data_IF_658116833660
#
_entry.id   IF_658116833660
#
_cell.length_a   1.000
_cell.length_b   1.000
_cell.length_c   1.000
_cell.angle_alpha   90.00
_cell.angle_beta   90.00
_cell.angle_gamma   90.00
#
_symmetry.space_group_name_H-M   'P 1'
#
loop_
_entity.id
_entity.type
_entity.pdbx_description
1 polymer ?
#
# COMPACT_ATOMS: atom_id res chain seq x y z
N UNK A 1 54.80 20.50 -7.85
CA UNK A 1 53.90 20.45 -8.27
C UNK A 1 52.99 19.36 -7.81
N UNK A 2 52.32 19.55 -6.87
CA UNK A 2 51.19 18.10 -6.81
C UNK A 2 50.05 18.82 -6.18
N UNK A 3 49.19 18.86 -7.56
CA UNK A 3 47.49 18.31 -7.05
C UNK A 3 47.09 18.13 -6.65
N UNK A 4 46.38 18.42 -4.96
CA UNK A 4 45.21 17.13 -4.52
C UNK A 4 44.05 17.83 -4.71
N UNK A 5 43.39 16.76 -5.32
CA UNK A 5 42.48 16.67 -6.22
C UNK A 5 41.30 16.01 -5.05
N UNK A 6 40.06 16.88 -4.39
CA UNK A 6 39.48 17.13 -3.69
C UNK A 6 38.34 15.71 -4.34
N UNK A 7 38.15 14.66 -4.22
CA UNK A 7 37.01 13.58 -4.89
C UNK A 7 35.86 14.30 -3.59
N UNK A 8 35.17 14.45 -4.13
CA UNK A 8 33.57 14.85 -3.16
C UNK A 8 32.97 13.22 -3.89
N UNK A 9 32.65 12.30 -2.60
CA UNK A 9 31.67 11.35 -2.71
C UNK A 9 30.19 12.03 -2.60
N UNK A 10 29.77 12.15 -3.31
CA UNK A 10 27.90 12.10 -3.26
C UNK A 10 27.53 10.48 -2.39
N UNK A 11 26.74 11.15 -1.23
CA UNK A 11 26.00 10.22 -0.40
C UNK A 11 24.78 10.06 -1.23
N UNK A 12 24.32 9.25 -1.92
CA UNK A 12 23.13 8.90 -2.33
C UNK A 12 22.08 8.73 -1.36
N UNK A 13 21.42 9.27 -0.56
CA UNK A 13 20.61 8.62 0.22
C UNK A 13 18.87 8.22 -0.31
N UNK A 14 19.22 6.61 -0.68
CA UNK A 14 18.77 5.90 -1.37
C UNK A 14 17.48 5.54 -0.22
N UNK A 15 16.41 5.26 -0.13
CA UNK A 15 15.64 4.88 0.55
C UNK A 15 15.59 3.50 0.83
N UNK A 16 16.12 3.79 2.02
CA UNK A 16 16.35 2.03 3.13
C UNK A 16 15.10 1.46 3.19
N UNK A 17 14.85 0.64 2.58
CA UNK A 17 14.12 -0.39 2.41
C UNK A 17 14.05 -1.09 3.86
N UNK A 18 13.46 -1.21 4.60
CA UNK A 18 13.69 -2.31 6.16
C UNK A 18 13.75 -3.59 6.35
N UNK A 19 14.61 -4.26 6.86
CA UNK A 19 14.62 -5.58 7.54
C UNK A 19 12.90 -5.67 7.80
N UNK A 20 12.56 -6.94 7.61
CA UNK A 20 11.21 -7.29 8.70
C UNK A 20 11.71 -7.76 10.00
N UNK A 21 10.99 -6.82 10.45
CA UNK A 21 11.06 -6.97 12.70
C UNK A 21 10.46 -8.53 12.70
N UNK A 22 10.89 -9.14 13.67
CA UNK A 22 10.87 -10.56 13.75
C UNK A 22 9.47 -10.95 14.17
N UNK A 23 8.36 -9.70 14.74
CA UNK A 23 7.20 -10.66 14.75
C UNK A 23 6.58 -10.59 13.46
N UNK A 24 6.58 -9.33 12.47
CA UNK A 24 6.71 -9.20 11.59
C UNK A 24 6.16 -10.67 10.28
N UNK A 25 7.43 -10.77 10.67
CA UNK A 25 8.29 -12.05 9.95
C UNK A 25 7.64 -13.22 9.98
N UNK A 26 7.51 -13.23 11.35
CA UNK A 26 6.67 -14.48 11.66
C UNK A 26 5.28 -14.91 11.27
N UNK A 27 4.46 -13.36 11.49
CA UNK A 27 3.05 -13.33 10.65
C UNK A 27 3.42 -13.55 9.25
N UNK A 28 4.34 -13.10 8.65
CA UNK A 28 4.51 -13.24 7.19
C UNK A 28 4.35 -14.58 6.25
N UNK A 29 5.58 -15.59 7.48
CA UNK A 29 5.87 -16.41 7.15
C UNK A 29 4.45 -17.62 7.23
N UNK A 30 3.95 -17.26 8.57
CA UNK A 30 2.57 -18.12 8.69
C UNK A 30 1.76 -17.99 8.12
N UNK A 31 1.30 -16.56 7.47
CA UNK A 31 0.37 -16.51 6.09
C UNK A 31 0.70 -16.06 4.73
N UNK A 32 1.89 -16.52 4.64
CA UNK A 32 2.09 -16.81 3.20
C UNK A 32 1.35 -18.10 2.63
N UNK A 33 1.69 -19.26 3.94
CA UNK A 33 1.48 -20.32 3.09
C UNK A 33 0.15 -20.87 4.69
N UNK A 34 -0.77 -20.45 4.48
CA UNK A 34 -2.07 -20.50 4.98
C UNK A 34 -3.19 -19.89 4.71
N UNK A 35 -4.10 -20.29 5.61
CA UNK A 35 -5.88 -20.08 5.46
C UNK A 35 -5.98 -18.67 6.11
N UNK A 36 -6.72 -18.02 5.50
CA UNK A 36 -7.60 -16.60 5.86
C UNK A 36 -8.73 -17.53 6.93
N UNK A 37 -8.26 -17.62 8.25
CA UNK A 37 -9.58 -18.60 9.32
C UNK A 37 -10.32 -17.98 9.97
N UNK A 38 -10.37 -16.18 9.87
CA UNK A 38 -11.38 -15.10 10.20
C UNK A 38 -11.27 -14.36 8.25
N UNK A 39 -12.15 -14.87 7.55
CA UNK A 39 -12.39 -14.09 6.69
C UNK A 39 -13.74 -13.42 6.94
N UNK A 40 -13.34 -12.03 6.66
CA UNK A 40 -13.78 -11.04 7.15
C UNK A 40 -14.97 -10.70 5.76
N UNK A 41 -14.31 -10.64 4.83
CA UNK A 41 -15.47 -10.55 2.90
C UNK A 41 -14.32 -11.30 1.83
N UNK A 42 -14.91 -12.26 1.12
CA UNK A 42 -14.40 -12.77 -0.12
C UNK A 42 -14.87 -12.57 -0.86
N UNK A 43 -14.28 -12.72 -2.37
CA UNK A 43 -14.74 -13.22 -3.82
C UNK A 43 -14.01 -11.78 -4.69
N UNK A 44 -13.02 -11.74 -4.08
CA UNK A 44 -12.20 -11.09 -4.63
C UNK A 44 -11.20 -11.37 -5.60
N UNK A 45 -10.92 -10.15 -6.98
CA UNK A 45 -9.72 -10.77 -7.72
C UNK A 45 -8.85 -9.63 -7.42
N UNK A 46 -7.54 -9.89 -8.19
CA UNK A 46 -6.59 -9.01 -8.46
C UNK A 46 -6.19 -8.81 -9.72
N UNK A 47 -7.70 -8.21 -10.68
CA UNK A 47 -7.84 -7.90 -11.93
C UNK A 47 -6.56 -9.00 -13.30
N UNK A 48 -6.20 -10.12 -12.72
CA UNK A 48 -5.69 -11.08 -13.42
C UNK A 48 -6.69 -12.50 -13.35
N UNK A 49 -7.45 -12.56 -14.69
CA UNK A 49 -8.09 -13.93 -14.79
C UNK A 49 -7.30 -15.22 -14.38
N UNK A 50 -6.62 -15.52 -14.37
CA UNK A 50 -5.51 -16.52 -14.17
C UNK A 50 -5.56 -16.90 -12.20
N UNK A 51 -6.10 -15.81 -11.72
CA UNK A 51 -5.92 -16.18 -10.09
C UNK A 51 -7.82 -15.97 -9.68
N UNK A 52 -8.42 -15.35 -10.81
CA UNK A 52 -10.14 -15.64 -10.36
C UNK A 52 -10.45 -14.89 -8.71
N UNK A 53 -11.54 -15.05 -8.32
CA UNK A 53 -12.13 -14.88 -7.56
C UNK A 53 -11.79 -15.19 -6.28
N UNK A 54 -10.54 -15.56 -5.75
CA UNK A 54 -9.23 -16.21 -5.09
C UNK A 54 -9.39 -15.29 -3.67
N UNK A 55 -9.30 -14.44 -3.84
CA UNK A 55 -8.75 -13.28 -2.48
C UNK A 55 -9.95 -13.11 -1.92
N UNK A 56 -9.50 -12.51 -0.46
CA UNK A 56 -10.14 -12.29 0.94
C UNK A 56 -9.72 -11.32 1.66
N UNK A 57 -10.32 -10.36 2.21
CA UNK A 57 -10.00 -9.66 3.54
C UNK A 57 -9.84 -10.46 4.66
N UNK A 58 -9.04 -10.26 5.37
CA UNK A 58 -8.69 -11.31 6.73
C UNK A 58 -8.42 -10.36 7.63
N UNK A 59 -9.01 -11.05 9.33
CA UNK A 59 -9.14 -10.36 10.02
C UNK A 59 -8.50 -11.15 11.58
N UNK A 60 -7.38 -12.74 10.86
CA UNK A 60 -6.67 -13.23 11.57
C UNK A 60 -5.52 -12.49 12.52
N UNK A 61 -4.88 -11.21 12.11
CA UNK A 61 -4.11 -10.50 12.98
C UNK A 61 -5.01 -9.57 13.99
N UNK A 62 -4.69 -10.01 15.11
CA UNK A 62 -5.52 -9.25 16.31
C UNK A 62 -4.72 -7.14 15.90
N UNK A 63 -6.05 -6.25 15.91
CA UNK A 63 -5.90 -5.21 15.51
C UNK A 63 -5.61 -4.70 13.79
N UNK A 64 -5.45 -5.68 12.98
CA UNK A 64 -5.26 -5.58 11.49
C UNK A 64 -6.30 -6.26 10.36
N UNK A 65 -6.07 -5.69 9.12
CA UNK A 65 -6.53 -6.33 8.29
C UNK A 65 -5.59 -6.66 6.76
N UNK A 66 -5.80 -7.62 6.43
CA UNK A 66 -5.29 -7.76 5.06
C UNK A 66 -5.50 -9.10 4.17
N UNK A 67 -4.89 -8.62 3.11
CA UNK A 67 -5.16 -9.29 2.04
C UNK A 67 -4.77 -10.71 1.76
N UNK A 68 -5.75 -11.58 1.14
CA UNK A 68 -4.58 -13.16 1.10
C UNK A 68 -5.89 -13.89 0.18
N UNK A 69 -5.30 -14.57 -0.78
CA UNK A 69 -5.39 -15.65 -1.96
C UNK A 69 -5.49 -17.02 -1.38
N UNK A 70 -6.37 -18.00 -1.22
CA UNK A 70 -6.72 -19.53 -1.19
C UNK A 70 -5.94 -20.12 -2.00
N UNK A 71 -5.30 -19.57 -3.07
CA UNK A 71 -4.61 -20.30 -4.38
C UNK A 71 -3.70 -20.38 -3.82
N UNK A 72 -3.03 -21.80 -4.32
CA UNK A 72 -1.87 -22.46 -4.17
C UNK A 72 -1.47 -22.53 -2.75
N UNK A 73 -2.42 -23.06 -2.18
CA UNK A 73 -2.32 -23.18 -0.75
C UNK A 73 -1.69 -22.06 0.46
N UNK A 74 -2.31 -20.78 -0.28
CA UNK A 74 -2.11 -19.52 0.67
C UNK A 74 -1.04 -19.09 -0.22
N UNK A 75 -1.63 -17.84 -0.41
CA UNK A 75 -0.34 -16.73 -1.11
C UNK A 75 -1.14 -15.20 -1.07
N UNK A 76 -0.22 -13.60 -1.23
CA UNK A 76 -0.48 -12.90 -0.68
C UNK A 76 -1.45 -11.65 -2.34
N UNK A 77 -0.85 -10.75 -2.64
CA UNK A 77 -1.75 -10.25 -3.88
C UNK A 77 -0.23 -9.82 -4.67
N UNK A 78 -0.33 -9.27 -5.96
CA UNK A 78 0.01 -8.42 -6.57
C UNK A 78 0.43 -7.04 -6.26
N UNK A 79 0.49 -6.13 -7.08
CA UNK A 79 0.88 -4.92 -7.18
C UNK A 79 0.00 -4.12 -8.06
N UNK A 80 -0.91 -3.78 -8.61
CA UNK A 80 -1.14 -2.96 -9.86
C UNK A 80 -1.13 -1.35 -9.67
N UNK A 81 -1.24 -0.82 -10.28
CA UNK A 81 -0.66 0.41 -10.30
C UNK A 81 -2.00 1.47 -10.07
N UNK A 82 -2.06 2.22 -8.92
CA UNK A 82 -3.07 3.60 -8.89
C UNK A 82 -3.03 4.67 -8.79
N UNK A 83 -2.70 5.56 -9.94
CA UNK A 83 -2.87 6.91 -10.52
C UNK A 83 -3.49 7.74 -9.94
N UNK A 84 -4.07 7.69 -9.63
CA UNK A 84 -5.69 8.41 -8.88
C UNK A 84 -5.03 9.67 -8.17
N UNK A 85 -5.80 10.93 -7.93
CA UNK A 85 -5.85 11.95 -7.19
C UNK A 85 -5.23 13.10 -8.12
N UNK A 86 -4.19 13.84 -7.30
CA UNK A 86 -3.16 14.80 -8.12
C UNK A 86 -2.21 14.43 -8.71
N UNK A 87 -2.01 14.97 -9.60
CA UNK A 87 -0.96 14.95 -10.90
C UNK A 87 -1.19 13.62 -11.62
N UNK A 88 -2.26 12.95 -11.77
CA UNK A 88 -2.52 11.22 -12.17
C UNK A 88 -1.93 11.61 -14.07
N UNK A 89 -1.56 12.51 -14.53
CA UNK A 89 -1.14 12.16 -15.98
C UNK A 89 0.36 12.91 -15.72
N UNK A 90 1.07 12.91 -14.86
CA UNK A 90 2.61 13.38 -14.36
C UNK A 90 3.24 11.98 -14.61
N UNK A 91 4.33 12.40 -15.19
CA UNK A 91 5.45 11.28 -14.25
C UNK A 91 5.09 9.68 -15.66
N UNK A 92 5.29 8.77 -14.94
CA UNK A 92 4.90 7.54 -14.96
C UNK A 92 3.60 7.30 -15.36
N UNK A 93 2.68 8.11 -14.42
CA UNK A 93 1.75 7.53 -14.63
C UNK A 93 0.78 8.17 -16.03
N UNK A 94 1.49 8.66 -17.17
CA UNK A 94 1.12 9.47 -17.85
C UNK A 94 0.56 8.60 -19.05
N UNK A 95 0.76 7.03 -18.94
CA UNK A 95 -0.18 6.20 -19.78
C UNK A 95 -1.24 5.27 -18.96
N UNK A 96 -1.40 5.61 -17.96
CA UNK A 96 -2.62 5.06 -17.24
C UNK A 96 -3.97 5.50 -18.02
N UNK A 97 -4.64 4.64 -18.09
CA UNK A 97 -5.73 4.71 -19.31
C UNK A 97 -7.23 4.59 -17.83
N UNK A 98 -6.78 4.24 -17.00
CA UNK A 98 -8.19 3.88 -15.86
C UNK A 98 -8.12 5.14 -15.09
N UNK A 99 -7.16 5.67 -14.50
CA UNK A 99 -6.82 6.45 -13.76
C UNK A 99 -7.80 7.53 -13.44
N UNK A 100 -8.63 8.15 -12.12
CA UNK A 100 -9.69 8.97 -11.66
C UNK A 100 -8.88 10.48 -11.09
N UNK A 101 -9.36 11.87 -11.74
CA UNK A 101 -8.83 13.18 -10.81
C UNK A 101 -8.95 13.26 -9.39
N UNK A 102 -9.30 12.35 -8.73
CA UNK A 102 -9.69 11.97 -7.33
C UNK A 102 -9.37 10.91 -6.66
N UNK A 103 -8.46 11.13 -5.34
CA UNK A 103 -8.91 9.41 -4.44
C UNK A 103 -9.95 9.36 -3.66
N UNK A 104 -10.30 8.38 -3.02
CA UNK A 104 -11.28 8.18 -2.19
C UNK A 104 -11.84 9.44 -0.88
N UNK A 105 -10.26 9.75 -0.20
CA UNK A 105 -10.22 10.42 0.70
C UNK A 105 -9.86 12.05 0.48
N UNK A 106 -9.74 12.48 -0.93
CA UNK A 106 -9.48 14.07 -1.13
C UNK A 106 -10.35 14.63 0.02
N UNK A 107 -11.42 15.07 0.55
CA UNK A 107 -11.82 15.61 1.33
C UNK A 107 -11.20 15.41 2.83
N UNK A 108 -10.87 14.86 3.29
CA UNK A 108 -10.06 14.44 4.15
C UNK A 108 -8.45 15.31 3.67
N UNK A 109 -8.10 14.97 3.03
CA UNK A 109 -6.31 15.38 2.42
C UNK A 109 -6.33 16.91 2.59
N UNK A 110 -7.66 17.22 1.49
CA UNK A 110 -7.61 18.85 2.10
C UNK A 110 -7.37 19.46 3.44
N UNK A 111 -8.10 18.76 4.28
CA UNK A 111 -8.02 19.41 5.50
C UNK A 111 -6.46 19.02 6.38
N UNK A 112 -5.59 18.55 5.39
CA UNK A 112 -4.52 18.15 5.92
C UNK A 112 -3.38 19.41 5.18
N UNK A 113 -4.00 19.98 3.96
CA UNK A 113 -3.23 21.14 3.50
C UNK A 113 -2.95 20.62 1.72
N UNK A 114 -3.42 19.74 1.68
CA UNK A 114 -3.03 19.46 -0.18
C UNK A 114 -4.35 18.82 -0.71
N UNK A 115 -4.54 19.35 -2.21
CA UNK A 115 -5.12 19.43 -2.72
C UNK A 115 -6.08 18.05 -2.59
N UNK A 116 -5.29 17.00 -2.90
CA UNK A 116 -5.60 15.21 -3.47
C UNK A 116 -3.99 14.74 -2.68
N UNK A 117 -3.92 13.23 -2.59
CA UNK A 117 -2.83 12.65 -2.90
C UNK A 117 -2.66 12.71 -4.15
N UNK A 118 -1.03 12.15 -4.37
CA UNK A 118 -0.27 12.19 -5.56
C UNK A 118 0.28 10.92 -5.59
N UNK A 119 0.18 10.36 -6.76
CA UNK A 119 0.53 9.05 -6.93
C UNK A 119 2.69 9.06 -6.81
N UNK A 120 3.28 9.94 -7.29
CA UNK A 120 4.27 9.98 -8.09
C UNK A 120 5.47 10.67 -6.21
N UNK A 121 4.03 10.67 -5.31
CA UNK A 121 4.71 11.45 -4.21
C UNK A 121 4.47 10.58 -2.55
N UNK A 122 3.37 10.04 -2.52
CA UNK A 122 2.25 9.80 -1.63
C UNK A 122 2.30 8.40 -1.70
N UNK A 123 2.93 7.45 -1.12
CA UNK A 123 2.59 5.68 -0.83
C UNK A 123 1.35 6.10 0.03
N UNK A 124 0.50 5.04 -0.86
CA UNK A 124 -0.98 4.70 -0.68
C UNK A 124 -0.89 3.56 -1.47
N UNK A 125 -2.26 2.54 -0.59
CA UNK A 125 -2.87 1.49 -1.03
C UNK A 125 -4.34 1.71 -1.78
N UNK A 126 -4.96 0.85 -2.53
CA UNK A 126 -6.31 0.77 -2.61
C UNK A 126 -7.07 -0.50 -1.96
N UNK A 127 -8.10 -0.17 -0.59
CA UNK A 127 -7.88 -0.83 -0.04
C UNK A 127 -9.34 -1.16 0.48
N UNK A 128 -10.01 -1.73 -0.01
CA UNK A 128 -11.99 -2.16 0.30
C UNK A 128 -12.08 -2.17 -1.19
N UNK A 129 -13.35 -2.35 -1.15
CA UNK A 129 -14.24 -2.33 -2.53
C UNK A 129 -15.53 -1.65 -2.14
N UNK A 130 -15.87 -0.33 -2.34
CA UNK A 130 -17.46 0.31 -2.59
C UNK A 130 -17.73 0.01 -4.28
N UNK A 131 -19.00 -0.83 -3.79
CA UNK A 131 -19.98 -0.70 -5.17
C UNK A 131 -21.16 -0.38 -5.08
N UNK A 132 -21.15 1.11 -5.81
CA UNK A 132 -22.45 1.57 -6.11
C UNK A 132 -23.74 0.95 -6.91
N UNK A 133 -23.16 0.40 -7.53
CA UNK A 133 -24.19 -0.29 -8.95
C UNK A 133 -23.80 -2.05 -9.22
N UNK A 134 -24.42 -2.68 -8.89
CA UNK A 134 -23.84 -3.78 -9.32
C UNK A 134 -24.29 -5.57 -7.43
N UNK A 135 -23.85 -6.86 -8.19
CA UNK A 135 -24.02 -7.65 -7.18
C UNK A 135 -22.53 -8.12 -6.53
N UNK A 136 -21.77 -7.45 -7.25
CA UNK A 136 -20.43 -7.48 -6.68
C UNK A 136 -20.15 -7.25 -5.28
N UNK A 137 -19.37 -8.24 -4.50
CA UNK A 137 -19.13 -8.16 -3.23
C UNK A 137 -18.31 -6.85 -2.40
N UNK A 138 -19.15 -6.09 -1.50
CA UNK A 138 -18.55 -5.10 -1.12
C UNK A 138 -17.50 -5.10 0.35
N UNK A 139 -16.66 -4.49 0.07
CA UNK A 139 -15.90 -4.44 1.16
C UNK A 139 -15.48 -3.10 2.16
N UNK A 140 -15.92 -2.55 3.17
CA UNK A 140 -15.76 -1.34 3.88
C UNK A 140 -14.60 -1.79 4.81
N UNK A 141 -13.51 -1.39 4.96
CA UNK A 141 -12.58 -1.47 6.31
C UNK A 141 -12.89 -0.23 7.28
N UNK A 142 -14.09 0.22 7.35
CA UNK A 142 -14.83 1.06 8.33
C UNK A 142 -15.17 0.35 9.39
N UNK A 143 -16.21 -0.65 8.50
CA UNK A 143 -16.64 -1.83 9.46
C UNK A 143 -16.18 -2.37 10.16
N UNK A 144 -15.11 -2.75 9.91
CA UNK A 144 -14.20 -3.05 10.87
C UNK A 144 -12.91 -2.71 11.53
N UNK A 145 -13.04 -1.30 11.70
CA UNK A 145 -12.64 -0.47 12.56
C UNK A 145 -10.84 0.18 11.69
N UNK A 146 -10.71 0.67 10.47
CA UNK A 146 -9.56 1.08 9.88
C UNK A 146 -10.32 2.29 10.09
N UNK A 147 -9.37 3.66 9.95
CA UNK A 147 -10.22 4.46 9.86
C UNK A 147 -9.35 5.20 8.40
N UNK A 148 -9.84 6.23 7.65
CA UNK A 148 -9.69 6.92 6.98
C UNK A 148 -8.36 7.32 6.64
N UNK A 149 -7.37 6.82 5.92
CA UNK A 149 -5.48 7.80 5.79
C UNK A 149 -5.47 6.81 7.08
N UNK A 150 -5.58 5.92 7.41
CA UNK A 150 -4.86 4.67 8.50
C UNK A 150 -3.52 4.43 7.57
N UNK A 151 -2.27 4.79 9.03
CA UNK A 151 -1.41 3.89 7.83
C UNK A 151 -0.77 2.30 7.66
N UNK A 152 -0.75 1.99 6.63
CA UNK A 152 -0.79 0.65 6.24
C UNK A 152 0.99 0.60 5.91
N UNK A 153 1.44 -1.27 6.61
CA UNK A 153 2.47 -1.57 5.80
C UNK A 153 2.43 -2.37 4.99
N UNK A 154 3.10 -2.54 3.98
CA UNK A 154 3.44 -3.33 2.95
C UNK A 154 4.44 -4.00 2.61
N UNK A 155 4.49 -5.26 2.71
CA UNK A 155 5.91 -6.11 2.77
C UNK A 155 5.98 -7.00 1.05
N UNK A 156 6.99 -6.20 0.91
CA UNK A 156 7.46 -6.83 -0.48
C UNK A 156 8.81 -6.89 -0.44
N UNK A 157 9.46 -7.71 -1.84
CA UNK A 157 10.89 -8.29 -1.37
C UNK A 157 11.68 -8.05 -0.27
N UNK A 158 10.69 -8.87 0.95
CA UNK A 158 10.99 -9.20 1.94
C UNK A 158 11.73 -8.05 2.90
N UNK A 159 11.02 -6.31 2.45
CA UNK A 159 11.47 -5.67 3.21
C UNK A 159 10.07 -4.72 3.10
N UNK A 160 9.69 -4.16 4.61
CA UNK A 160 9.13 -3.21 4.93
C UNK A 160 8.84 -2.09 4.52
N UNK A 161 7.47 -1.28 4.08
CA UNK A 161 7.41 0.16 3.60
C UNK A 161 6.02 0.00 4.41
N UNK A 162 6.46 1.55 4.40
CA UNK A 162 4.55 2.14 4.89
C UNK A 162 4.10 3.01 3.62
N UNK A 163 2.95 2.69 3.80
CA UNK A 163 1.87 4.01 3.06
C UNK A 163 0.74 4.31 4.01
N UNK A 164 -0.39 4.70 3.36
CA UNK A 164 -1.68 4.79 3.96
C UNK A 164 -2.62 4.54 3.28
N UNK A 165 -3.84 3.93 3.50
CA UNK A 165 -4.74 3.82 3.33
C UNK A 165 -5.57 4.95 2.66
N UNK A 166 -5.10 5.19 0.93
CA UNK A 166 -5.47 6.39 0.57
C UNK A 166 -6.90 6.46 -0.49
N UNK A 167 -6.96 5.08 -1.06
CA UNK A 167 -8.19 4.92 -2.01
C UNK A 167 -9.46 3.55 -1.29
N UNK A 168 -9.89 3.23 -2.24
CA UNK A 168 -10.69 2.48 -2.23
C UNK A 168 -11.27 1.27 -3.85
N UNK A 169 -11.21 0.61 -4.37
CA UNK A 169 -11.72 0.09 -5.92
C UNK A 169 -13.14 0.38 -5.75
N UNK A 170 -13.55 -0.08 -7.07
CA UNK A 170 -14.99 -0.88 -7.42
C UNK A 170 -14.76 -2.06 -7.99
N UNK A 171 -15.29 -2.42 -7.81
CA UNK A 171 -15.84 -3.90 -8.11
C UNK A 171 -15.36 -5.05 -7.58
N UNK A 172 -14.42 -5.87 -8.29
CA UNK A 172 -13.83 -7.54 -7.02
C UNK A 172 -12.14 -7.26 -7.45
N UNK A 173 -11.58 -5.96 -7.95
CA UNK A 173 -10.30 -6.34 -8.12
C UNK A 173 -9.28 -5.44 -6.65
N UNK A 174 -8.32 -6.25 -6.03
CA UNK A 174 -7.65 -6.15 -5.35
C UNK A 174 -6.14 -6.21 -5.37
N UNK A 175 -5.55 -5.82 -4.65
CA UNK A 175 -3.98 -5.73 -4.73
C UNK A 175 -3.53 -4.50 -5.48
N UNK A 176 -3.90 -3.13 -5.31
CA UNK A 176 -3.39 -1.62 -5.99
C UNK A 176 -2.98 -1.05 -4.94
N UNK A 177 -2.00 -0.33 -5.45
CA UNK A 177 -1.06 0.59 -5.02
C UNK A 177 -0.49 1.69 -5.49
N UNK A 178 -0.54 3.01 -5.11
CA UNK A 178 0.09 4.33 -5.56
C UNK A 178 1.34 4.04 -6.61
N UNK A 179 1.67 4.57 -8.08
CA UNK A 179 2.67 4.57 -8.05
C UNK A 179 4.31 4.41 -7.24
N UNK A 180 4.19 5.76 -6.81
CA UNK A 180 5.31 5.46 -5.32
C UNK A 180 5.71 4.36 -4.33
N UNK A 181 4.52 3.71 -4.54
CA UNK A 181 4.36 2.74 -3.63
C UNK A 181 5.33 1.49 -3.97
N UNK A 182 5.04 1.13 -5.46
CA UNK A 182 5.58 0.64 -6.11
C UNK A 182 6.64 0.18 -6.58
N UNK A 183 6.94 1.55 -6.68
CA UNK A 183 8.66 2.41 -7.27
C UNK A 183 9.59 1.82 -5.48
N UNK A 184 8.90 1.94 -4.46
CA UNK A 184 9.42 1.47 -3.26
C UNK A 184 9.62 -0.08 -3.16
N UNK A 185 8.59 -0.31 -3.59
CA UNK A 185 8.46 -2.05 -3.58
C UNK A 185 9.36 -2.57 -4.71
N UNK A 186 9.71 -2.20 -5.63
CA UNK A 186 10.30 -2.95 -7.09
C UNK A 186 10.90 -2.04 -7.78
N UNK A 187 11.62 -1.31 -7.86
CA UNK A 187 12.34 -0.42 -8.86
C UNK A 187 12.99 -1.29 -9.46
N UNK A 188 13.60 -1.51 -9.82
CA UNK A 188 14.10 -2.76 -10.68
C UNK A 188 12.84 -3.08 -11.57
N UNK A 189 12.12 -3.44 -11.27
CA UNK A 189 10.73 -4.04 -12.49
C UNK A 189 10.41 -2.43 -13.21
N UNK A 190 10.52 -1.31 -12.91
CA UNK A 190 10.23 0.02 -13.83
C UNK A 190 8.94 0.48 -13.77
N UNK A 191 7.94 0.59 -12.32
CA UNK A 191 6.78 0.41 -12.56
C UNK A 191 6.46 1.10 -13.23
N UNK A 192 5.22 1.60 -13.93
CA UNK A 192 4.33 2.87 -14.68
C UNK A 192 3.18 2.47 -14.37
N UNK A 193 2.49 3.41 -14.81
CA UNK A 193 0.55 3.43 -14.96
C UNK A 193 -0.11 2.65 -15.48
N UNK A 194 0.70 1.70 -16.42
CA UNK A 194 0.10 0.45 -17.18
C UNK A 194 0.95 -0.83 -16.95
N UNK A 195 1.97 -0.69 -16.16
CA UNK A 195 2.63 -1.59 -15.41
C UNK A 195 3.34 -2.14 -13.99
N UNK A 196 2.45 -2.81 -13.06
CA UNK A 196 2.55 -2.82 -11.97
C UNK A 196 3.12 -4.41 -12.02
N UNK A 197 3.35 -4.96 -10.79
CA UNK A 197 4.05 -6.53 -10.23
C UNK A 197 3.37 -7.47 -10.00
N UNK A 198 3.08 -8.32 -11.36
CA UNK A 198 2.39 -9.61 -11.32
C UNK A 198 2.51 -10.57 -10.53
N UNK A 199 3.57 -10.81 -9.62
CA UNK A 199 3.62 -11.93 -8.54
C UNK A 199 2.87 -11.67 -7.38
N UNK A 200 1.78 -12.72 -7.07
CA UNK A 200 1.24 -13.13 -5.69
C UNK A 200 2.24 -12.97 -4.07
N UNK A 201 3.54 -11.96 -3.95
CA UNK A 201 3.57 -11.86 -3.06
C UNK A 201 4.05 -10.89 -1.94
N UNK A 202 3.03 -9.66 -2.44
CA UNK A 202 3.15 -8.76 -1.43
C UNK A 202 1.94 -8.72 -0.75
N UNK A 203 2.17 -8.66 0.65
CA UNK A 203 1.56 -8.44 1.61
C UNK A 203 1.20 -7.20 2.04
N UNK A 204 -0.48 -6.42 1.84
CA UNK A 204 -0.90 -5.51 2.62
C UNK A 204 -1.23 -5.98 3.76
N UNK A 205 -1.08 -4.90 4.91
CA UNK A 205 -2.00 -4.75 6.39
C UNK A 205 -2.57 -3.24 6.54
N UNK A 206 -3.56 -3.20 6.91
CA UNK A 206 -4.53 -1.99 7.00
C UNK A 206 -4.72 -1.82 8.65
N UNK A 207 -4.08 -1.24 9.43
CA UNK A 207 -4.32 -1.21 11.18
C UNK A 207 -5.42 -0.73 11.04
N UNK A 208 -5.67 -1.48 12.04
CA UNK A 208 -7.33 -0.89 13.17
C UNK A 208 -6.91 0.32 14.23
N UNK A 209 -7.91 1.37 14.07
CA UNK A 209 -7.99 2.00 15.71
C UNK A 209 -7.52 3.45 15.27
N UNK A 210 -8.12 4.29 15.95
CA UNK A 210 -7.84 5.87 15.61
C UNK A 210 -6.65 6.28 15.74
N UNK A 211 -5.53 5.06 16.31
CA UNK A 211 -3.97 5.63 16.41
C UNK A 211 -3.40 5.09 15.49
N UNK A 212 -3.98 4.67 14.26
CA UNK A 212 -3.27 4.07 12.82
C UNK A 212 -3.06 5.82 11.98
N UNK A 213 -3.93 6.54 12.43
CA UNK A 213 -4.15 7.99 11.71
C UNK A 213 -2.89 9.15 12.25
N UNK A 214 -2.07 9.37 11.01
CA UNK A 214 -0.68 10.13 11.60
C UNK A 214 -1.73 11.50 11.65
N UNK A 215 -2.53 11.62 10.80
CA UNK A 215 -3.49 13.07 10.79
C UNK A 215 -2.28 14.26 10.46
N UNK A 216 -2.22 14.93 11.89
CA UNK A 216 -1.01 16.50 10.93
C UNK A 216 0.67 16.10 11.39
N UNK A 217 0.59 15.18 11.72
CA UNK A 217 1.80 13.86 12.05
C UNK A 217 2.95 14.30 10.65
N UNK A 218 2.03 13.72 9.89
CA UNK A 218 2.28 12.76 8.72
C UNK A 218 2.78 14.33 7.74
N UNK A 219 3.65 14.30 7.21
CA UNK A 219 4.14 15.34 6.05
C UNK A 219 3.59 15.28 4.75
N UNK A 220 2.05 15.96 4.69
CA UNK A 220 1.34 16.07 3.25
C UNK A 220 2.06 16.43 2.54
N UNK A 221 2.76 17.38 2.58
CA UNK A 221 3.49 18.28 1.82
C UNK A 221 4.74 18.06 0.82
N UNK A 222 5.17 16.86 1.49
CA UNK A 222 6.37 15.97 0.75
C UNK A 222 6.42 16.24 -0.37
N UNK A 223 7.85 16.72 -0.60
CA UNK A 223 8.33 16.63 -2.23
C UNK A 223 8.85 15.46 -2.93
N UNK A 224 8.77 14.62 -2.12
CA UNK A 224 9.12 13.06 -2.30
C UNK A 224 8.99 11.90 -1.42
N UNK A 225 8.31 10.56 -2.34
CA UNK A 225 8.24 9.39 -1.81
C UNK A 225 8.61 9.29 -0.51
N UNK A 226 10.31 9.35 0.08
CA UNK A 226 10.89 9.03 0.74
C UNK A 226 10.65 9.65 2.09
N UNK A 227 10.34 11.32 2.07
CA UNK A 227 10.33 12.15 2.53
C UNK A 227 8.78 11.77 3.15
N UNK A 228 7.88 11.64 2.76
CA UNK A 228 6.86 11.17 2.98
C UNK A 228 6.77 9.75 3.83
N UNK A 229 7.00 9.29 3.34
CA UNK A 229 7.21 7.46 4.08
C UNK A 229 8.12 7.60 5.25
N UNK A 230 9.03 8.54 5.28
CA UNK A 230 9.39 8.88 7.02
C UNK A 230 8.86 9.48 7.54
N UNK A 231 8.53 10.45 7.57
CA UNK A 231 7.45 11.18 8.26
C UNK A 231 6.17 10.13 8.72
N UNK A 232 6.08 9.16 8.48
CA UNK A 232 4.69 8.15 8.85
C UNK A 232 5.60 6.79 9.45
N UNK A 233 6.72 6.82 9.53
CA UNK A 233 7.29 5.56 10.20
C UNK A 233 7.45 5.60 11.74
N UNK A 234 7.41 6.21 12.15
CA UNK A 234 7.36 6.48 13.97
C UNK A 234 6.18 5.77 14.18
N UNK A 235 5.39 6.41 13.56
CA UNK A 235 4.01 5.69 13.49
C UNK A 235 3.98 3.88 13.14
N UNK A 236 3.94 3.45 12.08
CA UNK A 236 3.97 2.53 11.24
C UNK A 236 4.39 1.60 12.07
N UNK A 237 5.79 1.46 12.48
CA UNK A 237 6.87 1.28 13.12
C UNK A 237 6.06 0.88 14.60
N UNK A 238 5.26 1.34 15.25
CA UNK A 238 4.85 1.28 16.31
C UNK A 238 3.76 0.31 16.34
N UNK A 239 3.03 0.56 15.37
CA UNK A 239 1.64 -0.46 14.86
C UNK A 239 2.14 -1.99 14.76
N UNK A 240 3.33 -1.80 13.84
CA UNK A 240 3.56 -3.09 13.63
C UNK A 240 4.27 -3.99 14.99
N UNK A 241 5.13 -3.51 15.56
CA UNK A 241 5.39 -3.85 17.19
C UNK A 241 4.08 -4.46 18.25
N UNK A 242 3.20 -3.55 17.88
CA UNK A 242 1.48 -3.85 17.96
C UNK A 242 1.35 -5.20 17.79
N UNK A 243 1.81 -5.63 16.45
CA UNK A 243 1.02 -6.89 15.78
C UNK A 243 1.29 -8.01 16.41
N UNK A 244 0.91 -9.53 16.53
CA UNK A 244 0.85 -10.42 17.09
C UNK A 244 0.84 -11.92 16.60
N UNK A 245 2.36 -12.50 16.06
CA UNK A 245 1.72 -13.44 15.29
C UNK A 245 1.41 -14.95 15.28
#
# INVERSE_FOLDING_TARGET
MHFAGIVAIALATGATAYDLPENLKQIYEKHKSGKCSKELQGGYDNGHSHDGNSFSYCGDIPNAIYLHSSKNGGQYADMDIDCDGANRHAGKCSNDHSGQGETRWKDEVQKLGIDDLDANIHPYVVFGNENDDGDDPEFDPRKHGMEPLSVMAVVCNKKLFYGIWGDTNGHTATGEASLSMAELCFPEEDPSGDSGHEPNDVLYIGFTGKEAVPGKSADWKADSTESFEESIKELGDKLVAGLKA
#
